data_IF_494251016858
#
_entry.id   IF_494251016858
#
_cell.length_a   1.000
_cell.length_b   1.000
_cell.length_c   1.000
_cell.angle_alpha   90.00
_cell.angle_beta   90.00
_cell.angle_gamma   90.00
#
_symmetry.space_group_name_H-M   'P 1'
#
loop_
_entity.id
_entity.type
_entity.pdbx_description
1 polymer ?
#
# COMPACT_ATOMS: atom_id res chain seq x y z
N UNK A 1 3.62 -12.25 -23.75
CA UNK A 1 1.97 -12.45 -23.10
C UNK A 1 1.41 -13.59 -23.06
N UNK A 2 1.39 -13.92 -21.33
CA UNK A 2 1.33 -14.58 -20.30
C UNK A 2 0.14 -15.03 -19.89
N UNK A 3 -0.64 -16.03 -20.14
CA UNK A 3 -1.83 -16.32 -19.67
C UNK A 3 -2.00 -16.92 -18.22
N UNK A 4 -2.64 -16.94 -17.24
CA UNK A 4 -3.03 -17.67 -16.16
C UNK A 4 -4.73 -17.78 -15.99
N UNK A 5 -5.08 -18.93 -16.26
CA UNK A 5 -6.09 -19.54 -15.43
C UNK A 5 -6.64 -19.98 -14.42
N UNK A 6 -7.36 -19.15 -13.37
CA UNK A 6 -7.39 -19.19 -12.01
C UNK A 6 -9.01 -20.07 -11.80
N UNK A 7 -9.11 -21.40 -11.29
CA UNK A 7 -10.60 -22.11 -11.49
C UNK A 7 -10.80 -22.09 -9.90
N UNK A 8 -10.47 -21.56 -8.70
CA UNK A 8 -10.83 -21.68 -7.48
C UNK A 8 -11.16 -20.02 -6.87
N UNK A 9 -11.07 -19.23 -7.69
CA UNK A 9 -11.68 -18.10 -7.11
C UNK A 9 -13.46 -18.21 -7.13
N UNK A 10 -13.64 -17.88 -6.02
CA UNK A 10 -15.39 -17.52 -5.62
C UNK A 10 -15.80 -16.65 -6.74
N UNK A 11 -17.40 -16.46 -6.83
CA UNK A 11 -17.78 -15.87 -7.98
C UNK A 11 -17.95 -14.60 -6.86
N UNK A 12 -18.04 -14.49 -5.83
CA UNK A 12 -18.06 -13.68 -4.81
C UNK A 12 -16.91 -12.21 -5.05
N UNK A 13 -16.06 -12.79 -5.05
CA UNK A 13 -14.53 -12.06 -5.37
C UNK A 13 -14.23 -11.69 -6.66
N UNK A 14 -14.64 -12.38 -7.95
CA UNK A 14 -15.16 -12.01 -8.94
C UNK A 14 -15.78 -11.01 -9.05
N UNK A 15 -17.19 -10.82 -8.88
CA UNK A 15 -17.95 -9.72 -8.47
C UNK A 15 -16.85 -8.90 -7.63
N UNK A 16 -16.46 -8.50 -6.98
CA UNK A 16 -15.95 -7.76 -6.02
C UNK A 16 -14.72 -7.21 -6.74
N UNK A 17 -13.79 -7.74 -7.75
CA UNK A 17 -12.98 -7.17 -8.50
C UNK A 17 -13.42 -6.83 -10.17
N UNK A 18 -14.68 -7.05 -10.30
CA UNK A 18 -15.41 -6.21 -11.47
C UNK A 18 -15.88 -4.73 -10.80
N UNK A 19 -16.67 -4.71 -9.76
CA UNK A 19 -16.82 -3.45 -8.97
C UNK A 19 -15.29 -2.63 -8.97
N UNK A 20 -14.43 -3.26 -8.48
CA UNK A 20 -13.30 -2.52 -8.35
C UNK A 20 -12.69 -1.62 -9.35
N UNK A 21 -12.37 -2.82 -10.63
CA UNK A 21 -12.45 -2.52 -12.56
C UNK A 21 -13.06 -1.22 -12.88
N UNK A 22 -14.44 -1.22 -12.48
CA UNK A 22 -15.44 -0.50 -12.93
C UNK A 22 -15.12 1.24 -12.01
N UNK A 23 -14.53 0.90 -10.38
CA UNK A 23 -13.99 2.34 -10.56
C UNK A 23 -12.94 2.98 -10.47
N UNK A 24 -11.71 1.85 -11.02
CA UNK A 24 -10.65 2.52 -11.40
C UNK A 24 -10.69 2.48 -13.40
N UNK A 25 -11.56 2.08 -13.92
CA UNK A 25 -12.23 2.58 -15.22
C UNK A 25 -11.19 1.84 -15.88
N UNK A 26 -10.84 0.54 -15.30
CA UNK A 26 -9.70 -1.24 -16.34
C UNK A 26 -10.95 -2.22 -16.82
N UNK A 27 -10.22 -2.98 -17.17
CA UNK A 27 -10.97 -3.67 -17.22
C UNK A 27 -10.83 -5.17 -16.19
N UNK A 28 -11.10 -6.43 -16.11
CA UNK A 28 -11.15 -7.25 -14.92
C UNK A 28 -9.89 -7.65 -15.07
N UNK A 29 -9.09 -7.91 -16.65
CA UNK A 29 -7.48 -8.51 -16.15
C UNK A 29 -6.79 -7.52 -15.69
N UNK A 30 -7.47 -6.33 -16.61
CA UNK A 30 -5.60 -5.07 -16.13
C UNK A 30 -6.23 -5.15 -14.37
N UNK A 31 -7.15 -5.06 -13.53
CA UNK A 31 -6.73 -4.98 -12.31
C UNK A 31 -6.91 -6.29 -11.50
N UNK A 32 -7.06 -7.52 -11.80
CA UNK A 32 -6.43 -8.43 -11.48
C UNK A 32 -4.75 -8.57 -11.70
N UNK A 33 -4.47 -8.18 -12.82
CA UNK A 33 -3.13 -7.72 -12.84
C UNK A 33 -2.27 -6.84 -12.01
N UNK A 34 -3.20 -5.88 -11.93
CA UNK A 34 -2.60 -4.45 -11.18
C UNK A 34 -2.98 -5.20 -9.48
N UNK A 35 -4.05 -5.91 -9.17
CA UNK A 35 -3.25 -6.47 -7.64
C UNK A 35 -2.50 -7.73 -7.56
N UNK A 36 -2.44 -8.54 -8.64
CA UNK A 36 -1.11 -9.47 -8.34
C UNK A 36 0.23 -8.91 -7.93
N UNK A 37 0.38 -7.42 -8.84
CA UNK A 37 1.29 -7.07 -8.89
C UNK A 37 1.71 -6.15 -7.70
N UNK A 38 0.78 -5.90 -7.20
CA UNK A 38 0.74 -4.94 -5.85
C UNK A 38 0.66 -6.17 -5.02
N UNK A 39 0.20 -7.39 -4.74
CA UNK A 39 0.46 -8.21 -3.68
C UNK A 39 2.10 -8.79 -3.14
N UNK A 40 2.37 -9.04 -4.62
CA UNK A 40 3.93 -9.30 -4.94
C UNK A 40 4.85 -7.92 -4.87
N UNK A 41 4.52 -6.45 -5.02
CA UNK A 41 5.31 -5.62 -4.71
C UNK A 41 5.22 -5.08 -2.83
N UNK A 42 4.07 -5.64 -2.19
CA UNK A 42 4.36 -5.16 -0.82
C UNK A 42 5.28 -6.66 -0.29
N UNK A 43 6.13 -5.79 0.60
CA UNK A 43 7.43 -7.03 0.89
C UNK A 43 6.51 -8.02 1.94
N UNK A 44 6.91 -8.66 1.67
CA UNK A 44 6.45 -10.13 1.82
C UNK A 44 6.51 -10.48 3.47
N UNK A 45 6.97 -9.95 4.50
CA UNK A 45 7.05 -10.00 5.91
C UNK A 45 6.84 -8.39 6.71
N UNK A 46 6.31 -9.03 8.15
CA UNK A 46 6.40 -7.95 9.17
C UNK A 46 7.69 -7.11 9.46
N UNK A 47 8.53 -8.02 8.89
CA UNK A 47 10.23 -8.45 9.59
C UNK A 47 10.45 -6.78 8.47
N UNK A 48 10.00 -6.85 7.30
CA UNK A 48 10.44 -6.01 6.18
C UNK A 48 10.25 -4.37 6.90
N UNK A 49 8.55 -4.30 7.35
CA UNK A 49 8.34 -3.39 7.59
C UNK A 49 8.98 -2.75 9.28
N UNK A 50 9.42 -4.04 10.01
CA UNK A 50 10.74 -3.53 11.07
C UNK A 50 11.81 -2.75 10.51
N UNK A 51 12.50 -3.80 9.05
CA UNK A 51 13.25 -3.21 8.99
C UNK A 51 13.82 -2.13 8.42
N UNK A 52 12.64 -2.08 7.37
CA UNK A 52 12.52 -0.42 7.36
C UNK A 52 11.97 0.67 8.59
N UNK A 53 11.49 0.55 9.34
CA UNK A 53 11.43 1.19 10.52
C UNK A 53 12.55 1.66 11.17
N UNK A 54 13.75 0.48 11.32
CA UNK A 54 15.23 0.40 12.00
C UNK A 54 16.01 1.29 10.71
N UNK A 55 15.73 1.40 9.74
CA UNK A 55 16.65 2.34 8.42
C UNK A 55 16.26 3.58 8.77
N UNK A 56 14.61 3.69 8.76
CA UNK A 56 14.71 4.81 8.64
C UNK A 56 14.96 5.63 10.02
N UNK A 57 14.44 5.13 11.80
CA UNK A 57 15.41 5.61 12.66
C UNK A 57 16.92 5.58 12.54
N UNK A 58 17.29 4.67 11.56
CA UNK A 58 18.93 4.95 12.16
C UNK A 58 19.62 6.23 10.66
N UNK A 59 18.57 6.67 9.74
CA UNK A 59 18.90 7.64 9.26
C UNK A 59 18.47 8.94 9.39
N UNK A 60 17.72 8.76 10.69
CA UNK A 60 17.15 9.95 11.45
C UNK A 60 18.24 10.44 12.25
N UNK A 61 19.13 11.99 12.59
CA UNK A 61 19.69 12.31 13.22
C UNK A 61 19.31 12.25 14.66
N UNK A 62 19.87 11.88 15.70
CA UNK A 62 19.52 11.72 16.85
C UNK A 62 19.77 13.04 18.00
N UNK A 63 20.38 13.85 17.64
CA UNK A 63 20.73 14.96 18.06
C UNK A 63 20.23 16.23 17.51
N UNK A 64 19.40 16.22 16.69
CA UNK A 64 18.14 17.42 16.41
C UNK A 64 17.14 17.44 16.94
N UNK A 65 16.94 18.16 18.02
CA UNK A 65 15.88 18.83 18.83
C UNK A 65 14.30 18.75 18.08
N UNK A 66 13.45 17.26 17.80
CA UNK A 66 12.24 17.51 17.50
C UNK A 66 11.29 18.17 18.03
N UNK A 67 10.82 19.19 17.20
CA UNK A 67 9.24 19.55 17.85
C UNK A 67 8.44 18.79 17.94
N UNK A 68 7.39 19.04 18.91
CA UNK A 68 6.44 17.99 18.88
C UNK A 68 5.16 18.82 17.80
N UNK A 69 5.21 17.14 17.04
CA UNK A 69 4.28 17.11 16.23
C UNK A 69 2.51 17.95 16.14
N UNK A 70 1.87 18.02 17.90
CA UNK A 70 1.14 18.78 17.82
C UNK A 70 1.26 20.23 18.31
N UNK A 71 2.32 20.60 18.42
CA UNK A 71 2.54 21.93 18.69
C UNK A 71 2.72 22.44 17.18
N UNK A 72 3.09 21.82 16.10
CA UNK A 72 3.28 22.12 14.76
C UNK A 72 1.64 22.37 14.15
N UNK A 73 0.75 21.41 14.58
CA UNK A 73 -0.91 20.93 14.34
C UNK A 73 -1.44 22.92 14.49
N UNK A 74 -0.82 22.96 15.67
CA UNK A 74 -1.88 24.11 16.37
C UNK A 74 -1.42 25.21 16.03
N UNK A 75 0.11 25.85 15.35
CA UNK A 75 0.60 26.55 14.94
C UNK A 75 -0.09 26.89 13.25
N UNK A 76 -0.34 25.51 12.59
CA UNK A 76 -0.86 25.73 11.54
C UNK A 76 -2.54 26.11 11.57
N UNK A 77 -3.13 25.58 12.94
CA UNK A 77 -4.76 25.70 12.37
C UNK A 77 -4.90 27.19 13.07
N UNK A 78 -4.01 28.23 13.89
CA UNK A 78 -3.64 29.54 14.32
C UNK A 78 -2.87 30.32 13.07
N UNK A 79 -3.36 30.39 12.08
CA UNK A 79 -2.76 30.93 10.78
C UNK A 79 -3.87 31.40 10.05
#
# INVERSE_FOLDING_TARGET
MNAITIRTISDEMVTRIEERAALHQRTLEEEAAALLQSALAAPLCPEDRYLLAKRIAAMTPKDIPQTDSVELLREDRDR
#
